data_IF_574017351136
#
_entry.id   IF_574017351136
#
_cell.length_a   1.000
_cell.length_b   1.000
_cell.length_c   1.000
_cell.angle_alpha   90.00
_cell.angle_beta   90.00
_cell.angle_gamma   90.00
#
_symmetry.space_group_name_H-M   'P 1'
#
loop_
_entity.id
_entity.type
_entity.pdbx_description
1 polymer ?
#
# COMPACT_ATOMS: atom_id res chain seq x y z
N UNK A 1 -18.67 -6.60 3.45
CA UNK A 1 -18.81 -6.08 1.99
C UNK A 1 -18.77 -4.65 1.85
N UNK A 2 -18.04 -3.85 1.97
CA UNK A 2 -18.08 -2.00 1.50
C UNK A 2 -18.25 -2.41 0.62
N UNK A 3 -19.34 -1.52 -0.59
CA UNK A 3 -19.55 -0.63 -1.44
C UNK A 3 -18.94 0.54 -1.58
N UNK A 4 -17.72 1.14 -2.38
CA UNK A 4 -17.41 2.15 -2.04
C UNK A 4 -18.24 2.94 -3.21
N UNK A 5 -19.03 3.88 -2.85
CA UNK A 5 -19.61 4.39 -3.71
C UNK A 5 -18.57 5.33 -5.00
N UNK A 6 -18.98 4.78 -6.39
CA UNK A 6 -18.58 5.30 -7.40
C UNK A 6 -18.24 6.72 -8.11
N UNK A 7 -19.16 7.50 -7.26
CA UNK A 7 -18.39 8.94 -6.96
C UNK A 7 -16.97 9.70 -6.51
N UNK A 8 -16.92 8.91 -5.19
CA UNK A 8 -15.73 9.04 -4.46
C UNK A 8 -14.84 8.38 -4.97
N UNK A 9 -14.50 7.58 -5.85
CA UNK A 9 -13.41 7.13 -6.83
C UNK A 9 -13.35 7.82 -8.02
N UNK A 10 -14.20 8.28 -8.46
CA UNK A 10 -14.17 9.39 -9.49
C UNK A 10 -13.32 10.47 -8.93
N UNK A 11 -13.86 11.06 -8.12
CA UNK A 11 -13.07 12.56 -7.70
C UNK A 11 -11.90 12.12 -7.26
N UNK A 12 -11.05 11.19 -6.70
CA UNK A 12 -10.14 10.53 -5.94
C UNK A 12 -9.02 10.32 -7.44
N UNK A 13 -9.64 9.57 -8.64
CA UNK A 13 -8.98 9.77 -9.95
C UNK A 13 -8.69 10.88 -10.95
N UNK A 14 -9.68 12.05 -10.41
CA UNK A 14 -9.91 13.29 -10.84
C UNK A 14 -8.63 13.40 -10.37
N UNK A 15 -8.11 14.03 -8.66
CA UNK A 15 -7.58 14.30 -8.35
C UNK A 15 -5.70 13.95 -8.26
N UNK A 16 -5.86 12.14 -8.53
CA UNK A 16 -4.98 11.92 -8.76
C UNK A 16 -4.33 11.99 -10.29
N UNK A 17 -4.94 12.52 -10.97
CA UNK A 17 -4.54 12.92 -12.51
C UNK A 17 -3.94 14.47 -12.55
N UNK A 18 -4.66 15.43 -11.55
CA UNK A 18 -4.15 16.41 -11.36
C UNK A 18 -2.84 16.69 -10.74
N UNK A 19 -2.23 15.68 -10.15
CA UNK A 19 -1.04 15.06 -8.94
C UNK A 19 -0.25 14.75 -10.35
N UNK A 20 -0.40 13.88 -11.44
CA UNK A 20 0.26 13.93 -12.33
C UNK A 20 1.28 15.26 -13.13
N UNK A 21 0.33 16.27 -13.98
CA UNK A 21 0.74 17.12 -14.07
C UNK A 21 1.81 18.46 -12.75
N UNK A 22 1.57 17.95 -11.74
CA UNK A 22 2.36 18.92 -10.79
C UNK A 22 3.38 18.36 -11.01
N UNK A 23 4.70 19.62 -10.88
CA UNK A 23 6.10 19.69 -10.78
C UNK A 23 6.30 19.53 -9.55
N UNK A 24 5.50 20.38 -8.14
CA UNK A 24 5.46 20.29 -6.71
C UNK A 24 4.65 20.86 -6.03
N UNK A 25 4.59 19.86 -4.91
CA UNK A 25 3.41 20.26 -4.02
C UNK A 25 4.22 21.00 -2.45
N UNK A 26 3.43 20.94 -1.65
CA UNK A 26 3.41 21.99 -0.32
C UNK A 26 3.03 20.68 0.32
N UNK A 27 3.87 20.33 1.63
CA UNK A 27 3.46 19.42 2.57
C UNK A 27 1.79 19.56 2.81
N UNK A 28 1.43 20.09 2.89
CA UNK A 28 -0.35 20.06 3.05
C UNK A 28 -0.92 19.68 2.50
N UNK A 29 -0.62 19.71 0.87
CA UNK A 29 -1.16 18.67 -0.35
C UNK A 29 -0.72 17.31 0.15
N UNK A 30 -0.15 17.01 0.08
CA UNK A 30 0.21 15.46 0.17
C UNK A 30 -0.64 15.01 1.25
N UNK A 31 -0.26 15.38 2.66
CA UNK A 31 -0.94 15.19 3.66
C UNK A 31 -3.32 15.32 3.51
N UNK A 32 -3.50 16.32 2.45
CA UNK A 32 -4.58 16.17 2.14
C UNK A 32 -5.02 14.67 1.20
N UNK A 33 -4.02 15.02 0.41
CA UNK A 33 -3.87 13.51 -0.91
C UNK A 33 -4.16 12.17 0.06
N UNK A 34 -3.15 12.24 0.93
CA UNK A 34 -3.10 11.09 1.94
C UNK A 34 -4.65 10.69 2.88
N UNK A 35 -4.88 11.67 3.34
CA UNK A 35 -6.18 11.84 4.06
C UNK A 35 -7.60 10.76 2.82
N UNK A 36 -7.91 11.73 1.94
CA UNK A 36 -8.43 11.40 0.82
C UNK A 36 -7.96 9.85 0.60
N UNK A 37 -6.83 9.32 -0.10
CA UNK A 37 -7.29 8.15 0.17
C UNK A 37 -6.64 6.86 1.13
N UNK A 38 -6.79 7.41 2.13
CA UNK A 38 -6.64 6.92 3.85
C UNK A 38 -8.40 6.14 3.43
N UNK A 39 -9.48 6.71 3.21
CA UNK A 39 -10.45 6.12 3.40
C UNK A 39 -11.00 5.12 2.08
N UNK A 40 -10.40 5.22 0.90
CA UNK A 40 -10.33 3.84 -0.02
C UNK A 40 -8.96 2.90 0.77
N UNK A 41 -8.26 3.43 1.04
CA UNK A 41 -6.93 2.30 1.62
C UNK A 41 -7.73 1.11 3.11
N UNK A 42 -8.66 1.91 3.92
CA UNK A 42 -9.19 1.09 4.68
C UNK A 42 -10.28 0.22 4.16
N UNK A 43 -10.46 0.77 2.92
CA UNK A 43 -11.78 -0.55 2.57
C UNK A 43 -10.82 -1.69 1.55
N UNK A 44 -10.07 -1.36 1.16
CA UNK A 44 -8.76 -2.33 0.18
C UNK A 44 -8.19 -2.38 0.41
N UNK A 45 -7.85 -3.64 1.16
CA UNK A 45 -6.45 -4.07 1.78
C UNK A 45 -5.14 -3.90 0.93
N UNK A 46 -5.04 -4.05 -0.14
CA UNK A 46 -3.98 -3.80 -0.86
C UNK A 46 -4.18 -1.95 -1.43
N UNK A 47 -4.55 -1.02 -0.47
CA UNK A 47 -4.58 -0.05 -1.14
C UNK A 47 -3.14 0.70 0.34
N UNK A 48 -2.97 -0.03 0.75
CA UNK A 48 -1.60 0.04 2.34
C UNK A 48 -0.24 0.19 1.34
N UNK A 49 -0.42 -0.96 0.76
CA UNK A 49 1.14 -0.85 -0.53
C UNK A 49 1.40 0.85 -1.54
N UNK A 50 0.32 1.11 -1.58
CA UNK A 50 0.19 2.12 -2.25
C UNK A 50 0.43 3.77 -1.52
N UNK A 51 -0.49 3.73 -0.38
CA UNK A 51 -0.29 4.84 0.56
C UNK A 51 1.56 4.48 0.97
N UNK A 52 1.88 3.63 0.87
CA UNK A 52 3.33 3.18 1.74
C UNK A 52 4.90 4.49 1.42
N UNK A 53 4.45 4.46 -0.05
CA UNK A 53 5.46 5.23 -1.24
C UNK A 53 5.19 6.90 -0.57
N UNK A 54 3.80 7.12 -0.98
CA UNK A 54 3.59 8.19 -0.25
C UNK A 54 3.68 8.91 0.91
N UNK A 55 3.43 7.85 2.27
CA UNK A 55 3.80 7.82 3.63
C UNK A 55 5.18 8.22 3.70
N UNK A 56 6.00 7.17 2.97
CA UNK A 56 7.34 7.41 2.97
C UNK A 56 8.38 8.82 3.01
N UNK A 57 7.48 9.22 1.82
CA UNK A 57 8.01 10.83 1.23
C UNK A 57 7.73 11.96 1.98
N UNK A 58 6.32 11.85 2.76
CA UNK A 58 5.75 12.66 4.06
C UNK A 58 7.10 12.46 5.41
N UNK A 59 7.29 11.03 5.52
CA UNK A 59 7.99 11.12 6.46
C UNK A 59 9.94 11.36 6.33
N UNK A 60 10.48 11.65 5.27
CA UNK A 60 11.48 12.19 4.68
C UNK A 60 11.17 13.88 4.72
N UNK A 61 10.12 14.19 4.82
CA UNK A 61 9.83 15.56 4.94
C UNK A 61 9.37 16.20 6.23
N UNK A 62 9.51 15.17 7.36
CA UNK A 62 8.57 15.68 8.85
C UNK A 62 9.06 16.49 9.45
N UNK A 63 10.64 17.17 9.08
CA UNK A 63 11.09 18.32 9.78
C UNK A 63 11.20 19.38 8.92
N UNK A 64 10.66 19.25 7.65
CA UNK A 64 10.33 20.33 6.88
C UNK A 64 9.15 21.28 7.40
N UNK A 65 9.47 22.71 7.23
CA UNK A 65 8.26 24.10 6.94
C UNK A 65 7.21 22.92 6.38
N UNK A 66 6.31 23.50 7.22
CA UNK A 66 4.25 23.23 5.90
C UNK A 66 4.65 23.74 4.69
N UNK A 67 5.05 25.27 4.59
CA UNK A 67 5.34 26.07 3.87
C UNK A 67 6.26 25.41 2.34
N UNK A 68 7.12 24.68 2.93
CA UNK A 68 7.96 24.05 1.99
C UNK A 68 7.67 23.30 0.97
N UNK A 69 7.80 23.56 -0.28
CA UNK A 69 7.31 22.96 -1.64
C UNK A 69 8.36 21.75 -1.80
N UNK A 70 8.21 20.74 -2.15
CA UNK A 70 9.24 19.46 -2.66
C UNK A 70 8.83 19.16 -3.97
N UNK A 71 9.32 18.72 -4.92
CA UNK A 71 9.35 18.56 -6.18
C UNK A 71 8.86 16.75 -6.41
N UNK A 72 7.89 16.73 -7.44
CA UNK A 72 7.66 15.47 -7.78
C UNK A 72 8.42 14.89 -7.55
N UNK A 73 9.39 13.79 -6.67
CA UNK A 73 10.35 12.49 -7.21
C UNK A 73 9.55 11.43 -8.42
N UNK A 74 10.34 11.15 -8.94
CA UNK A 74 10.15 9.73 -10.17
C UNK A 74 9.32 8.83 -9.06
N UNK A 75 9.55 8.16 -8.13
CA UNK A 75 8.83 7.01 -7.13
C UNK A 75 7.71 7.84 -6.83
N UNK A 76 7.74 8.95 -6.16
CA UNK A 76 6.02 9.27 -5.68
C UNK A 76 5.03 9.41 -7.11
N UNK A 77 5.54 9.92 -8.30
CA UNK A 77 5.01 9.91 -9.76
C UNK A 77 4.65 8.19 -10.00
N UNK A 78 5.39 7.38 -9.85
CA UNK A 78 5.41 5.88 -10.00
C UNK A 78 4.27 5.73 -9.00
N UNK A 79 4.07 6.01 -7.60
CA UNK A 79 3.18 5.49 -6.63
C UNK A 79 1.78 6.23 -7.05
N UNK A 80 1.88 7.45 -7.75
CA UNK A 80 0.49 7.90 -8.56
C UNK A 80 -0.18 7.04 -9.91
N UNK A 81 1.01 6.57 -10.10
CA UNK A 81 0.55 6.06 -11.58
C UNK A 81 -0.68 4.58 -11.22
N UNK A 82 0.36 4.00 -10.00
CA UNK A 82 0.10 2.69 -9.84
C UNK A 82 -1.20 2.73 -8.80
N UNK A 83 -1.32 3.98 -8.22
CA UNK A 83 -2.97 4.35 -7.67
C UNK A 83 -3.89 4.68 -8.95
N UNK A 84 -3.96 5.15 -9.67
CA UNK A 84 -4.61 5.62 -10.96
C UNK A 84 -4.78 4.16 -11.72
N UNK A 85 -3.76 3.41 -11.87
CA UNK A 85 -4.21 1.83 -12.76
C UNK A 85 -4.83 1.29 -11.55
N UNK A 86 -4.63 1.22 -10.37
CA UNK A 86 -5.56 0.25 -9.68
C UNK A 86 -6.79 0.61 -9.44
N UNK A 87 -7.07 1.76 -9.39
CA UNK A 87 -8.40 2.52 -9.15
C UNK A 87 -9.23 2.23 -10.59
N UNK A 88 -8.97 2.07 -11.50
CA UNK A 88 -9.49 2.02 -12.92
C UNK A 88 -9.74 0.98 -13.35
N UNK A 89 -9.26 0.08 -12.52
CA UNK A 89 -9.29 -1.65 -12.43
C UNK A 89 -10.47 -2.34 -11.11
N UNK A 90 -10.77 -0.98 -10.05
CA UNK A 90 -11.29 -1.39 -9.10
C UNK A 90 -12.50 -1.06 -9.03
N UNK A 91 -13.69 -2.38 -9.16
CA UNK A 91 -14.48 -2.80 -9.24
C UNK A 91 -15.99 -2.39 -8.19
N UNK A 92 -15.54 -0.98 -7.51
CA UNK A 92 -15.88 -0.46 -5.90
C UNK A 92 -16.43 -0.90 -5.02
N UNK A 93 -16.42 -2.68 -5.25
CA UNK A 93 -16.43 -3.23 -3.93
C UNK A 93 -15.04 -4.26 -3.25
N UNK A 94 -15.00 -3.77 -1.64
CA UNK A 94 -14.24 -4.49 -1.11
C UNK A 94 -14.97 -5.47 -0.20
N UNK A 95 -14.21 -6.77 0.07
CA UNK A 95 -14.51 -7.27 0.83
C UNK A 95 -13.91 -6.88 2.02
N UNK A 96 -14.51 -6.66 2.76
CA UNK A 96 -13.93 -6.26 4.13
C UNK A 96 -13.98 -7.86 4.86
N UNK A 97 -12.32 -8.31 5.63
CA UNK A 97 -12.38 -9.09 6.07
C UNK A 97 -13.22 -8.65 7.50
N UNK A 98 -14.43 -8.87 7.63
CA UNK A 98 -15.21 -8.95 9.01
C UNK A 98 -14.45 -10.27 9.78
N UNK A 99 -13.76 -9.61 10.97
CA UNK A 99 -13.39 -10.38 12.03
C UNK A 99 -14.45 -11.71 12.46
N UNK A 100 -14.46 -12.21 11.56
CA UNK A 100 -15.09 -13.66 11.23
C UNK A 100 -14.09 -14.70 12.34
N UNK A 101 -14.19 -14.94 13.25
CA UNK A 101 -12.82 -15.89 13.66
C UNK A 101 -13.38 -17.47 12.75
N UNK A 102 -13.01 -16.91 11.41
CA UNK A 102 -13.08 -17.74 10.20
C UNK A 102 -12.36 -19.60 10.83
N UNK A 103 -13.59 -20.33 11.30
CA UNK A 103 -13.35 -21.71 11.40
C UNK A 103 -13.58 -22.43 9.82
N UNK A 104 -13.07 -21.66 8.95
CA UNK A 104 -12.45 -22.64 7.77
C UNK A 104 -10.56 -22.85 7.82
N UNK A 105 -10.79 -24.02 7.80
CA UNK A 105 -9.18 -24.16 7.53
C UNK A 105 -8.99 -24.06 6.05
N UNK A 106 -8.94 -22.90 5.26
CA UNK A 106 -8.70 -22.59 4.49
C UNK A 106 -7.96 -21.44 4.53
N UNK A 107 -8.27 -20.85 5.88
CA UNK A 107 -7.52 -19.57 6.20
C UNK A 107 -5.45 -19.55 5.47
N UNK A 108 -5.40 -18.59 4.12
CA UNK A 108 -4.09 -17.99 3.85
C UNK A 108 -3.77 -16.71 3.85
N UNK A 109 -2.94 -16.81 5.30
CA UNK A 109 -2.20 -15.15 5.40
C UNK A 109 -0.61 -15.49 5.55
N UNK A 110 -0.27 -14.44 4.94
CA UNK A 110 1.31 -14.06 5.10
C UNK A 110 1.47 -12.67 5.41
N UNK A 111 2.69 -12.71 6.02
CA UNK A 111 2.93 -11.42 6.63
C UNK A 111 4.49 -11.16 7.23
N UNK A 112 5.03 -9.80 6.59
CA UNK A 112 7.17 -9.97 6.61
C UNK A 112 7.25 -8.50 7.06
N UNK A 113 8.25 -8.63 7.48
CA UNK A 113 9.28 -7.63 8.05
C UNK A 113 10.51 -7.49 6.77
N UNK A 114 11.48 -6.46 6.96
CA UNK A 114 12.32 -6.34 6.01
C UNK A 114 13.42 -7.28 6.34
N UNK A 115 13.30 -8.51 7.72
CA UNK A 115 14.40 -9.51 8.56
C UNK A 115 14.15 -10.74 8.24
N UNK A 116 12.26 -11.01 7.79
CA UNK A 116 11.50 -11.88 8.37
C UNK A 116 10.21 -12.17 7.31
N UNK A 117 10.10 -13.51 7.50
CA UNK A 117 8.93 -13.64 6.91
C UNK A 117 7.74 -14.88 7.96
N UNK A 118 6.69 -15.02 7.39
CA UNK A 118 5.92 -15.66 8.24
C UNK A 118 4.76 -15.64 7.44
N UNK A 119 3.99 -17.30 7.42
CA UNK A 119 2.28 -17.70 7.00
C UNK A 119 1.91 -18.64 7.62
N UNK A 120 0.53 -18.38 7.95
CA UNK A 120 -0.51 -19.72 8.18
C UNK A 120 -0.91 -20.08 6.84
N UNK A 121 -1.30 -21.42 6.93
CA UNK A 121 -2.36 -22.40 6.08
C UNK A 121 -2.71 -23.54 6.64
N UNK A 122 -3.69 -23.73 6.87
CA UNK A 122 -5.31 -24.63 7.04
C UNK A 122 -4.08 -25.20 8.83
N UNK A 123 -3.82 -23.97 9.33
CA UNK A 123 -3.70 -23.97 10.85
C UNK A 123 -2.58 -24.44 11.35
N UNK A 124 -1.70 -24.82 10.00
CA UNK A 124 0.09 -24.76 10.15
C UNK A 124 0.52 -23.44 9.90
N UNK A 125 1.74 -22.90 10.68
CA UNK A 125 2.41 -21.77 10.37
C UNK A 125 3.92 -22.20 10.33
N UNK A 126 4.49 -21.50 9.52
CA UNK A 126 5.79 -21.44 9.31
C UNK A 126 6.16 -19.82 9.64
N UNK A 127 7.48 -19.41 9.98
CA UNK A 127 8.77 -18.58 10.05
C UNK A 127 10.02 -18.70 9.99
N UNK A 128 10.47 -18.17 9.17
CA UNK A 128 11.67 -17.51 8.43
C UNK A 128 12.73 -16.73 8.51
N UNK A 129 13.97 -16.27 9.31
CA UNK A 129 14.31 -15.23 8.48
C UNK A 129 14.78 -14.96 7.32
N UNK A 130 15.16 -13.85 6.53
CA UNK A 130 15.50 -13.70 5.49
C UNK A 130 17.13 -14.31 5.23
N UNK A 131 17.96 -14.68 4.42
CA UNK A 131 19.61 -14.77 4.74
C UNK A 131 20.01 -13.12 4.49
N UNK A 132 21.18 -13.20 4.68
CA UNK A 132 21.57 -11.80 4.76
C UNK A 132 22.14 -11.47 3.16
N UNK A 133 21.78 -12.62 2.12
CA UNK A 133 21.89 -11.45 0.51
C UNK A 133 20.75 -11.27 0.11
N UNK A 134 19.59 -11.23 1.08
CA UNK A 134 18.47 -10.67 0.55
C UNK A 134 18.45 -9.14 1.44
N UNK A 135 18.15 -9.53 2.85
CA UNK A 135 18.49 -8.53 3.34
C UNK A 135 19.14 -7.41 2.96
N UNK A 136 20.70 -7.85 2.83
CA UNK A 136 21.16 -6.29 2.41
C UNK A 136 21.18 -5.69 0.95
N UNK A 137 19.76 -5.92 0.40
CA UNK A 137 19.88 -5.25 -0.82
C UNK A 137 18.86 -4.29 -0.94
N UNK A 138 18.62 -3.39 0.33
CA UNK A 138 17.93 -2.55 0.33
C UNK A 138 16.42 -2.52 0.12
N UNK A 139 15.71 -3.42 -0.27
CA UNK A 139 14.59 -3.66 -1.34
C UNK A 139 13.32 -3.16 -0.24
N UNK A 140 11.99 -2.55 -1.33
CA UNK A 140 11.33 -2.24 -0.42
C UNK A 140 10.18 -3.23 0.06
N UNK A 141 9.70 -2.88 0.96
CA UNK A 141 8.55 -3.75 1.73
C UNK A 141 7.73 -4.70 1.14
N UNK A 142 7.05 -3.98 -0.33
CA UNK A 142 6.14 -5.08 -0.95
C UNK A 142 7.19 -5.86 -1.45
N UNK A 143 8.10 -5.63 -2.10
CA UNK A 143 8.77 -6.76 -2.60
C UNK A 143 8.96 -7.97 -1.18
N UNK A 144 9.46 -7.54 -0.37
CA UNK A 144 9.36 -8.89 0.74
C UNK A 144 8.14 -9.40 0.82
N UNK A 145 6.85 -8.88 0.49
CA UNK A 145 5.52 -9.14 0.92
C UNK A 145 5.33 -10.30 -0.13
N UNK A 146 5.84 -9.68 -1.43
CA UNK A 146 5.32 -10.49 -2.86
C UNK A 146 6.29 -11.89 -2.14
N UNK A 147 7.68 -11.61 -1.90
CA UNK A 147 8.50 -12.76 -1.90
C UNK A 147 7.58 -13.70 -0.90
N UNK A 148 7.83 -13.21 -0.03
CA UNK A 148 6.54 -13.66 0.86
C UNK A 148 5.66 -14.93 0.69
N UNK A 149 4.97 -14.42 -0.02
CA UNK A 149 4.02 -15.19 -0.35
C UNK A 149 4.03 -16.26 -1.78
N UNK A 150 5.55 -15.89 -2.14
CA UNK A 150 5.94 -17.35 -3.17
C UNK A 150 6.63 -17.70 -2.41
N UNK A 151 7.49 -17.92 -1.18
CA UNK A 151 7.94 -18.94 -0.28
C UNK A 151 6.83 -19.79 0.12
N UNK A 152 5.71 -18.89 0.89
CA UNK A 152 4.59 -19.59 1.33
C UNK A 152 3.49 -20.80 0.37
N UNK A 153 3.71 -20.74 -0.86
CA UNK A 153 3.72 -21.37 -1.76
C UNK A 153 4.12 -23.08 -1.92
N UNK A 154 5.42 -22.48 -1.47
CA UNK A 154 6.62 -23.21 -2.03
C UNK A 154 7.22 -24.28 -0.76
N UNK A 155 6.47 -23.86 0.69
CA UNK A 155 6.59 -24.80 1.73
C UNK A 155 5.76 -25.53 1.66
#
# INVERSE_FOLDING_TARGET
MICLFAFRIEELQLGLNMWLNKRSFAKRELQQLLGELSYVSACVQTGRAFMSGLLNALCSWASAPKSTVHPVSNDLRADIIWGLHFLSHYNGVSVISSDVIISNSELFATDTRLTSCGAVFFGECFHREFPDFIITQDRHINEFELLTVVISIKL
#
